data_IF_735605550727
#
_entry.id   IF_735605550727
#
_cell.length_a   1.000
_cell.length_b   1.000
_cell.length_c   1.000
_cell.angle_alpha   90.00
_cell.angle_beta   90.00
_cell.angle_gamma   90.00
#
_symmetry.space_group_name_H-M   'P 1'
#
loop_
_entity.id
_entity.type
_entity.pdbx_description
1 polymer ?
#
# COMPACT_ATOMS: atom_id res chain seq x y z
N UNK A 1 8.56 16.05 1.19
CA UNK A 1 8.74 17.66 1.24
C UNK A 1 10.20 17.76 1.05
N UNK A 2 10.68 17.52 2.28
CA UNK A 2 12.22 18.03 2.81
C UNK A 2 13.32 17.32 2.16
N UNK A 3 12.85 16.10 1.66
CA UNK A 3 13.70 14.64 1.11
C UNK A 3 13.65 14.97 -0.52
N UNK A 4 12.78 15.84 -0.78
CA UNK A 4 12.24 15.46 -2.12
C UNK A 4 13.05 15.53 -3.24
N UNK A 5 14.19 16.32 -3.37
CA UNK A 5 15.23 16.23 -4.39
C UNK A 5 16.04 15.34 -4.34
N UNK A 6 16.47 14.70 -2.65
CA UNK A 6 17.20 14.01 -2.79
C UNK A 6 16.77 12.48 -3.19
N UNK A 7 15.66 12.36 -3.07
CA UNK A 7 14.76 11.31 -4.09
C UNK A 7 14.08 11.39 -5.77
N UNK A 8 14.72 12.87 -6.37
CA UNK A 8 14.42 12.68 -7.38
C UNK A 8 12.94 13.52 -7.76
N UNK A 9 12.59 14.03 -6.94
CA UNK A 9 11.23 15.04 -6.92
C UNK A 9 11.57 16.29 -7.18
N UNK A 10 10.38 16.97 -7.33
CA UNK A 10 10.10 18.33 -7.63
C UNK A 10 9.53 18.35 -6.46
N UNK A 11 9.64 19.20 -5.27
CA UNK A 11 9.24 19.77 -4.05
C UNK A 11 7.55 20.44 -4.48
N UNK A 12 7.67 20.80 -5.31
CA UNK A 12 6.13 21.40 -5.56
C UNK A 12 5.38 20.93 -6.35
N UNK A 13 5.69 19.13 -6.15
CA UNK A 13 4.62 18.17 -6.78
C UNK A 13 2.92 18.82 -6.23
N UNK A 14 1.95 18.60 -6.63
CA UNK A 14 0.25 18.21 -6.34
C UNK A 14 -0.30 16.92 -6.24
N UNK A 15 -0.89 16.32 -5.29
CA UNK A 15 -1.51 15.39 -5.19
C UNK A 15 -3.12 15.25 -5.32
N UNK A 16 -3.04 13.96 -6.67
CA UNK A 16 -4.40 13.90 -7.36
C UNK A 16 -4.81 13.09 -5.88
N UNK A 17 -6.36 13.23 -5.43
CA UNK A 17 -7.18 12.18 -5.38
C UNK A 17 -7.39 11.04 -5.79
N UNK A 18 -8.56 10.27 -5.66
CA UNK A 18 -8.56 8.91 -6.53
C UNK A 18 -9.48 9.11 -8.12
N UNK A 19 -10.26 10.44 -7.85
CA UNK A 19 -10.97 10.43 -9.27
C UNK A 19 -10.33 11.35 -10.67
N UNK A 20 -9.26 12.12 -9.89
CA UNK A 20 -8.06 13.03 -10.65
C UNK A 20 -7.50 11.66 -10.98
N UNK A 21 -6.64 10.72 -10.07
CA UNK A 21 -5.97 9.32 -10.63
C UNK A 21 -6.45 8.71 -11.54
N UNK A 22 -7.81 8.35 -11.89
CA UNK A 22 -8.50 7.63 -12.52
C UNK A 22 -8.99 8.27 -13.89
N UNK A 23 -9.02 9.87 -13.86
CA UNK A 23 -9.09 10.66 -14.90
C UNK A 23 -7.74 10.65 -15.77
N UNK A 24 -6.65 10.69 -15.39
CA UNK A 24 -5.57 10.50 -15.85
C UNK A 24 -5.11 9.44 -15.99
N UNK A 25 -5.51 8.59 -15.51
CA UNK A 25 -5.34 7.03 -16.02
C UNK A 25 -6.28 6.67 -17.43
N UNK A 26 -7.63 7.50 -17.28
CA UNK A 26 -8.58 7.50 -18.42
C UNK A 26 -8.13 8.00 -19.12
N UNK A 27 -6.84 8.91 -19.48
CA UNK A 27 -6.60 9.73 -20.42
C UNK A 27 -5.36 8.80 -21.26
N UNK A 28 -4.61 8.24 -20.31
CA UNK A 28 -3.19 7.55 -20.91
C UNK A 28 -3.97 5.95 -21.25
N UNK A 29 -5.02 5.76 -21.11
CA UNK A 29 -5.80 4.72 -21.63
C UNK A 29 -6.10 5.07 -23.18
N UNK A 30 -6.77 6.32 -23.30
CA UNK A 30 -7.50 6.72 -24.51
C UNK A 30 -6.26 7.19 -25.76
N UNK A 31 -5.39 7.94 -24.91
CA UNK A 31 -4.00 7.92 -25.68
C UNK A 31 -3.18 6.94 -26.58
N UNK A 32 -3.52 5.93 -25.76
CA UNK A 32 -2.82 4.04 -26.17
C UNK A 32 -4.01 3.61 -27.11
N UNK A 33 -5.23 4.01 -27.43
CA UNK A 33 -6.49 3.45 -28.42
C UNK A 33 -6.43 2.19 -27.88
N UNK A 34 -6.26 1.69 -26.21
CA UNK A 34 -7.30 1.05 -25.15
C UNK A 34 -8.97 1.13 -25.10
N UNK A 35 -8.65 2.60 -25.26
CA UNK A 35 -10.49 2.57 -25.47
C UNK A 35 -11.37 2.32 -26.68
N UNK A 36 -10.41 1.84 -27.75
CA UNK A 36 -11.70 1.34 -29.19
C UNK A 36 -11.07 -0.01 -29.29
N UNK A 37 -11.04 -0.72 -28.47
CA UNK A 37 -10.45 -2.04 -28.71
C UNK A 37 -11.76 -2.87 -28.92
N UNK A 38 -11.93 -3.55 -30.21
CA UNK A 38 -13.00 -4.80 -29.85
C UNK A 38 -13.35 -5.65 -29.17
N UNK A 39 -12.44 -5.99 -28.24
CA UNK A 39 -12.23 -6.66 -26.51
C UNK A 39 -12.78 -5.75 -25.70
N UNK A 40 -13.20 -5.67 -24.58
CA UNK A 40 -14.02 -4.91 -23.89
C UNK A 40 -12.93 -4.82 -22.93
N UNK A 41 -11.65 -3.63 -23.12
CA UNK A 41 -10.68 -3.21 -21.83
C UNK A 41 -11.20 -2.45 -21.07
N UNK A 42 -10.69 -3.13 -19.72
CA UNK A 42 -11.19 -2.56 -18.27
C UNK A 42 -11.36 -1.02 -18.02
N UNK A 43 -12.16 -0.55 -17.38
CA UNK A 43 -12.85 0.70 -17.21
C UNK A 43 -11.57 1.45 -16.20
N UNK A 44 -11.19 2.67 -16.14
CA UNK A 44 -10.79 3.78 -15.91
C UNK A 44 -10.18 3.48 -14.27
N UNK A 45 -11.52 2.79 -13.62
CA UNK A 45 -11.37 2.85 -12.24
C UNK A 45 -11.00 1.41 -12.13
N UNK A 46 -11.34 0.38 -13.35
CA UNK A 46 -10.44 -1.18 -12.98
C UNK A 46 -9.33 -1.05 -12.99
N UNK A 47 -8.69 -0.28 -13.97
CA UNK A 47 -7.14 -0.12 -14.20
C UNK A 47 -7.07 0.34 -13.06
N UNK A 48 -7.36 1.50 -12.47
CA UNK A 48 -6.36 2.19 -11.34
C UNK A 48 -6.83 0.93 -10.27
N UNK A 49 -7.60 0.14 -10.00
CA UNK A 49 -7.89 -0.57 -8.68
C UNK A 49 -6.40 -1.65 -8.94
N UNK A 50 -6.55 -2.27 -10.04
CA UNK A 50 -5.18 -3.32 -10.51
C UNK A 50 -3.67 -2.47 -9.92
N UNK A 51 -3.60 -1.25 -10.69
CA UNK A 51 -2.71 -0.68 -10.22
C UNK A 51 -2.28 -0.58 -9.11
N UNK A 52 -2.87 0.00 -8.04
CA UNK A 52 -3.00 0.42 -6.82
C UNK A 52 -2.72 -1.22 -5.91
N UNK A 53 -3.49 -1.81 -6.66
CA UNK A 53 -2.66 -3.05 -5.71
C UNK A 53 -1.72 -4.25 -6.04
N UNK A 54 -1.27 -3.70 -7.24
CA UNK A 54 -0.16 -4.21 -7.42
C UNK A 54 1.14 -3.39 -7.20
N UNK A 55 0.92 -1.97 -6.73
CA UNK A 55 1.66 -1.06 -5.82
C UNK A 55 1.52 -1.82 -4.40
N UNK A 56 0.83 -1.55 -3.82
CA UNK A 56 0.45 -1.75 -2.49
C UNK A 56 0.78 -3.38 -1.64
N UNK A 57 0.38 -4.47 -2.55
CA UNK A 57 0.80 -5.52 -2.47
C UNK A 57 2.23 -6.08 -2.36
N UNK A 58 2.90 -5.03 -3.12
CA UNK A 58 4.66 -5.60 -4.03
C UNK A 58 4.45 -6.55 -4.83
N UNK A 59 3.92 -6.99 -5.83
CA UNK A 59 3.23 -8.19 -6.20
C UNK A 59 3.39 -8.11 -7.37
N UNK A 60 4.11 -9.10 -8.65
CA UNK A 60 3.56 -9.07 -9.53
C UNK A 60 2.36 -8.85 -10.70
N UNK A 61 2.27 -8.26 -11.82
CA UNK A 61 1.21 -7.98 -12.25
C UNK A 61 0.60 -9.66 -12.81
N UNK A 62 0.69 -9.92 -13.10
CA UNK A 62 0.49 -11.19 -13.64
C UNK A 62 -0.03 -12.28 -12.32
N UNK A 63 0.26 -12.18 -10.96
CA UNK A 63 -0.17 -12.94 -9.93
C UNK A 63 -1.66 -12.03 -9.42
N UNK A 64 -1.68 -10.59 -9.35
CA UNK A 64 -2.51 -9.89 -9.17
C UNK A 64 -3.49 -10.20 -9.87
N UNK A 65 -2.88 -10.24 -11.07
CA UNK A 65 -4.59 -10.40 -12.32
C UNK A 65 -4.92 -12.18 -12.14
N UNK A 66 -4.52 -12.69 -11.64
CA UNK A 66 -4.28 -14.52 -11.58
C UNK A 66 -5.58 -14.75 -10.89
N UNK A 67 -5.16 -14.11 -9.28
CA UNK A 67 -5.83 -14.47 -7.81
C UNK A 67 -7.05 -13.20 -7.95
N UNK A 68 -7.37 -11.92 -8.15
CA UNK A 68 -7.83 -11.16 -7.96
C UNK A 68 -8.77 -10.02 -9.13
N UNK A 69 -8.09 -10.43 -10.43
CA UNK A 69 -8.75 -9.69 -11.26
C UNK A 69 -8.78 -10.63 -12.66
N UNK A 70 -9.13 -12.04 -12.49
CA UNK A 70 -8.90 -13.22 -13.78
C UNK A 70 -9.45 -12.63 -14.43
N UNK A 71 -10.49 -11.95 -15.08
CA UNK A 71 -11.51 -11.47 -15.85
C UNK A 71 -10.43 -10.29 -16.81
N UNK A 72 -9.61 -9.79 -16.30
CA UNK A 72 -8.49 -9.18 -16.69
C UNK A 72 -7.08 -9.91 -17.24
N UNK A 73 -7.11 -10.97 -16.98
CA UNK A 73 -5.70 -11.39 -17.02
C UNK A 73 -5.44 -11.77 -18.96
N UNK A 74 -6.35 -11.43 -19.91
CA UNK A 74 -5.73 -11.66 -21.40
C UNK A 74 -5.30 -10.11 -21.48
N UNK A 75 -5.48 -9.41 -20.77
CA UNK A 75 -4.95 -7.72 -21.01
C UNK A 75 -3.38 -7.46 -20.33
N UNK A 76 -2.71 -8.50 -19.69
CA UNK A 76 -1.41 -7.83 -18.92
C UNK A 76 -0.74 -7.49 -19.49
N UNK A 77 -0.53 -7.75 -20.42
CA UNK A 77 0.61 -6.50 -21.41
C UNK A 77 0.35 -5.14 -22.18
N UNK A 78 -0.91 -5.06 -22.33
CA UNK A 78 -1.86 -3.65 -22.29
C UNK A 78 -1.77 -2.97 -21.08
N UNK A 79 -1.88 -4.08 -19.94
CA UNK A 79 -2.12 -3.36 -18.35
C UNK A 79 -1.00 -2.56 -18.20
N UNK A 80 0.54 -3.77 -18.60
CA UNK A 80 1.79 -3.10 -18.29
C UNK A 80 2.32 -1.67 -18.98
N UNK A 81 1.92 -1.69 -20.31
CA UNK A 81 2.57 -0.29 -21.21
C UNK A 81 1.15 0.57 -20.58
N UNK A 82 -0.03 0.07 -20.34
CA UNK A 82 -1.21 1.32 -19.57
C UNK A 82 -0.29 2.06 -18.41
N UNK A 83 0.12 1.44 -17.60
CA UNK A 83 1.17 1.64 -16.40
C UNK A 83 1.86 2.28 -16.12
N UNK A 84 2.88 2.25 -17.45
CA UNK A 84 4.29 2.69 -17.34
C UNK A 84 3.98 4.21 -18.08
N UNK A 85 2.54 3.93 -19.02
CA UNK A 85 1.79 5.24 -19.19
C UNK A 85 1.69 6.34 -18.42
N UNK A 86 1.05 5.68 -17.27
CA UNK A 86 0.25 6.41 -16.17
C UNK A 86 1.58 6.86 -15.37
N UNK A 87 2.52 5.94 -15.30
CA UNK A 87 3.77 6.79 -14.09
C UNK A 87 4.44 7.87 -14.92
N UNK A 88 4.36 7.42 -16.55
CA UNK A 88 5.17 8.58 -17.26
C UNK A 88 4.64 10.17 -16.84
N UNK A 89 3.10 10.05 -17.59
CA UNK A 89 2.51 11.19 -17.72
C UNK A 89 1.81 11.81 -16.35
N UNK A 90 2.41 10.75 -15.01
CA UNK A 90 2.44 11.50 -13.30
C UNK A 90 3.76 12.66 -13.35
N UNK A 91 4.87 11.96 -13.66
CA UNK A 91 5.95 12.64 -13.97
C UNK A 91 5.86 13.98 -14.56
N UNK A 92 5.32 13.90 -16.01
CA UNK A 92 5.58 14.82 -16.65
C UNK A 92 4.89 15.87 -16.29
N UNK A 93 3.61 15.87 -15.20
CA UNK A 93 2.86 16.73 -14.79
C UNK A 93 2.89 17.40 -13.56
N UNK A 94 4.39 16.23 -12.88
CA UNK A 94 5.14 16.76 -11.52
C UNK A 94 3.41 16.61 -10.48
N UNK A 95 3.17 15.18 -10.49
CA UNK A 95 1.31 14.93 -9.94
C UNK A 95 2.13 13.60 -9.08
N UNK A 96 1.50 13.64 -7.89
CA UNK A 96 1.76 12.21 -7.28
C UNK A 96 0.52 12.01 -7.05
N UNK A 97 -0.53 10.57 -6.62
CA UNK A 97 -1.24 10.34 -6.00
C UNK A 97 -0.94 9.38 -4.70
N UNK A 98 -1.89 8.93 -3.89
CA UNK A 98 -1.92 8.13 -2.52
C UNK A 98 -0.76 6.86 -2.55
N UNK A 99 -1.15 6.32 -3.82
CA UNK A 99 0.32 4.90 -3.57
C UNK A 99 1.62 5.60 -4.14
N UNK A 100 1.88 6.84 -4.95
CA UNK A 100 3.23 7.36 -4.93
C UNK A 100 3.49 7.89 -3.74
N UNK A 101 2.98 8.19 -3.15
CA UNK A 101 3.66 8.66 -1.51
C UNK A 101 3.96 7.07 -0.43
N UNK A 102 3.39 6.49 -0.59
CA UNK A 102 3.78 5.34 -0.25
C UNK A 102 5.24 4.59 -0.71
N UNK A 103 5.33 4.59 -1.87
CA UNK A 103 6.11 4.53 -2.98
C UNK A 103 7.48 5.09 -2.43
N UNK A 104 7.74 6.70 -2.42
CA UNK A 104 8.70 7.58 -2.32
C UNK A 104 8.80 7.22 -0.44
N UNK A 105 7.91 7.03 0.12
CA UNK A 105 8.22 6.77 1.03
C UNK A 105 9.10 5.16 1.60
N UNK A 106 8.76 4.43 0.84
CA UNK A 106 9.45 3.32 1.08
C UNK A 106 10.81 3.54 0.16
N UNK A 107 11.17 4.15 -0.55
CA UNK A 107 12.17 4.35 -1.21
C UNK A 107 13.00 5.45 -0.65
N UNK A 108 12.65 6.24 0.44
CA UNK A 108 13.51 6.75 1.31
C UNK A 108 13.39 6.42 2.70
N UNK A 109 12.79 5.55 2.81
CA UNK A 109 13.27 4.31 4.19
C UNK A 109 14.30 3.22 3.51
N UNK A 110 14.29 2.87 2.49
CA UNK A 110 15.42 1.95 1.84
C UNK A 110 16.85 2.47 1.49
N UNK A 111 16.73 3.82 1.48
CA UNK A 111 18.20 4.59 1.36
C UNK A 111 18.78 4.67 2.94
N UNK A 112 20.18 3.88 2.86
CA UNK A 112 20.19 3.51 4.59
C UNK A 112 20.68 5.14 5.10
N UNK A 113 21.10 6.16 4.60
CA UNK A 113 21.63 7.58 5.35
C UNK A 113 20.32 8.35 5.45
N UNK A 114 19.47 8.28 4.68
CA UNK A 114 17.69 9.02 4.97
C UNK A 114 17.19 8.02 5.66
N UNK A 115 17.04 6.89 6.08
CA UNK A 115 16.56 5.70 6.93
C UNK A 115 17.40 5.83 8.23
N UNK A 116 18.26 6.12 8.48
CA UNK A 116 19.02 6.44 10.04
C UNK A 116 18.35 7.21 10.61
N UNK A 117 18.59 8.60 9.75
CA UNK A 117 18.11 9.53 10.04
C UNK A 117 17.17 10.01 10.31
N UNK A 118 15.99 9.28 9.54
CA UNK A 118 14.31 9.02 10.00
C UNK A 118 13.81 8.67 10.92
N UNK A 119 14.47 7.18 10.82
CA UNK A 119 14.56 5.80 12.21
C UNK A 119 14.61 6.66 13.52
N UNK A 120 15.92 7.19 13.59
CA UNK A 120 16.91 8.03 14.65
C UNK A 120 15.60 9.34 14.72
N UNK A 121 14.30 10.22 14.57
CA UNK A 121 13.40 11.00 14.87
C UNK A 121 12.63 10.88 15.87
N UNK A 122 12.89 9.30 15.69
CA UNK A 122 11.45 8.93 16.55
C UNK A 122 12.55 7.86 17.43
N UNK A 123 12.18 7.96 18.81
CA UNK A 123 13.06 7.10 19.98
C UNK A 123 11.72 5.72 19.75
N UNK A 124 10.08 6.38 19.25
CA UNK A 124 9.17 5.23 19.36
C UNK A 124 7.97 5.67 18.48
N UNK A 125 7.74 4.42 17.77
CA UNK A 125 6.78 4.44 16.71
C UNK A 125 5.36 3.62 17.08
N UNK A 126 4.48 4.07 17.28
CA UNK A 126 3.32 3.33 17.67
C UNK A 126 2.15 3.24 16.16
N UNK A 127 2.02 1.86 15.77
CA UNK A 127 0.79 1.71 14.75
C UNK A 127 -0.47 1.05 15.48
N UNK A 128 -1.43 1.61 14.70
CA UNK A 128 -2.57 0.91 15.28
C UNK A 128 -3.02 0.58 13.78
N UNK A 129 -4.39 -0.84 14.13
CA UNK A 129 -4.99 -1.03 13.02
C UNK A 129 -3.72 -1.79 12.13
N UNK A 130 -2.72 -2.65 12.96
CA UNK A 130 -1.70 -3.10 11.70
C UNK A 130 -1.96 -4.28 10.81
N UNK A 131 -3.20 -4.84 11.66
CA UNK A 131 -3.97 -5.96 10.42
C UNK A 131 -4.08 -5.52 9.36
N UNK A 132 -4.55 -4.56 9.24
CA UNK A 132 -4.89 -3.60 7.59
C UNK A 132 -4.16 -3.01 7.10
N UNK A 133 -2.75 -3.41 7.39
CA UNK A 133 -1.61 -2.62 6.87
C UNK A 133 -1.09 -3.93 5.69
N UNK A 134 -0.68 -2.97 4.20
CA UNK A 134 -0.45 -4.00 3.25
C UNK A 134 1.17 -4.17 3.38
N UNK A 135 1.86 -5.01 2.70
CA UNK A 135 3.31 -5.48 2.43
C UNK A 135 4.07 -3.86 2.62
N UNK A 136 3.83 -3.24 1.51
CA UNK A 136 4.77 -1.98 0.91
C UNK A 136 4.61 -1.12 2.34
N UNK A 137 3.48 -0.79 3.35
CA UNK A 137 3.53 -0.13 4.34
C UNK A 137 4.47 -0.54 5.61
N UNK A 138 3.97 -2.04 5.61
CA UNK A 138 5.17 -2.65 6.62
C UNK A 138 6.72 -2.82 6.21
N UNK A 139 7.02 -2.97 5.02
CA UNK A 139 8.40 -3.14 4.91
C UNK A 139 8.76 -0.92 5.47
N UNK A 140 8.44 -0.18 5.02
CA UNK A 140 8.55 0.75 5.26
C UNK A 140 8.87 1.05 7.25
N UNK A 141 7.93 0.24 7.59
CA UNK A 141 8.06 0.22 9.20
C UNK A 141 9.38 -0.23 9.39
N UNK A 142 9.21 -1.66 8.70
CA UNK A 142 10.63 -2.31 9.10
C UNK A 142 11.90 -1.67 8.80
N UNK A 143 11.89 -0.77 7.58
CA UNK A 143 13.15 -0.23 7.24
C UNK A 143 13.44 1.29 8.23
N UNK A 144 12.65 1.68 8.86
CA UNK A 144 12.69 2.67 9.86
C UNK A 144 13.29 2.10 10.92
N UNK A 145 12.75 0.80 11.66
CA UNK A 145 13.27 -0.06 12.82
C UNK A 145 13.48 -1.46 12.48
N UNK A 146 15.08 -1.38 11.60
CA UNK A 146 15.21 -2.55 11.61
C UNK A 146 15.77 -3.70 12.48
N UNK A 147 15.63 -3.64 13.75
CA UNK A 147 16.25 -4.26 14.64
C UNK A 147 14.43 -4.23 16.00
N UNK A 148 13.26 -3.75 14.98
CA UNK A 148 12.32 -3.55 15.99
C UNK A 148 11.98 -2.82 17.08
N UNK A 149 13.05 -2.15 17.47
CA UNK A 149 13.52 -1.29 18.68
C UNK A 149 12.83 0.02 18.77
N UNK A 150 11.62 -0.08 19.99
CA UNK A 150 10.77 1.33 20.06
C UNK A 150 9.53 1.15 18.97
N UNK A 151 9.12 0.00 18.10
CA UNK A 151 8.39 -0.33 17.59
C UNK A 151 6.78 -0.94 18.10
N UNK A 152 5.57 -0.48 18.34
CA UNK A 152 4.74 -1.14 18.85
C UNK A 152 3.55 -1.33 18.02
N UNK A 153 3.21 -2.17 17.74
CA UNK A 153 1.99 -2.05 16.93
C UNK A 153 0.90 -2.73 18.05
N UNK A 154 -0.26 -2.34 17.16
CA UNK A 154 -2.11 -3.06 17.88
C UNK A 154 -2.95 -3.04 16.68
N UNK A 155 -3.60 -4.37 17.37
CA UNK A 155 -4.60 -4.57 15.88
C UNK A 155 -5.33 -5.83 16.33
N UNK A 156 -6.27 -6.02 15.61
CA UNK A 156 -6.91 -7.22 16.03
C UNK A 156 -7.38 -8.29 14.45
N UNK A 157 -6.49 -9.65 14.48
CA UNK A 157 -6.59 -10.31 13.34
C UNK A 157 -8.28 -10.65 12.82
N UNK A 158 -9.14 -10.79 13.62
CA UNK A 158 -10.37 -11.04 14.07
C UNK A 158 -11.23 -9.49 12.82
N UNK A 159 -10.62 -8.49 13.09
CA UNK A 159 -11.25 -7.30 12.42
C UNK A 159 -10.33 -7.20 10.98
N UNK A 160 -9.61 -7.98 10.51
CA UNK A 160 -9.06 -8.03 9.28
C UNK A 160 -9.96 -7.93 7.66
N UNK A 161 -10.32 -6.85 7.44
CA UNK A 161 -11.51 -6.53 6.41
C UNK A 161 -10.61 -5.94 5.09
N UNK A 162 -9.96 -5.50 5.58
CA UNK A 162 -9.53 -4.65 4.15
C UNK A 162 -8.21 -5.59 3.31
N UNK A 163 -8.63 -6.36 2.96
CA UNK A 163 -7.79 -7.60 2.36
C UNK A 163 -8.09 -7.13 0.61
N UNK A 164 -9.25 -6.44 0.45
CA UNK A 164 -9.79 -5.77 -1.07
C UNK A 164 -8.69 -4.57 -1.17
N UNK A 165 -8.30 -3.78 -0.10
CA UNK A 165 -7.07 -3.50 -0.43
C UNK A 165 -5.53 -3.43 -0.40
N UNK A 166 -5.79 -4.62 -0.39
CA UNK A 166 -4.16 -5.24 -0.53
C UNK A 166 -3.89 -5.59 0.94
N UNK A 167 -4.41 -5.42 2.43
CA UNK A 167 -3.87 -5.47 3.85
C UNK A 167 -3.35 -7.34 3.43
N UNK A 168 -2.18 -7.22 4.27
CA UNK A 168 -1.87 -8.37 4.72
C UNK A 168 -1.95 -8.85 6.09
N UNK A 169 -3.24 -9.99 6.25
CA UNK A 169 -3.73 -9.95 8.01
C UNK A 169 -1.53 -10.34 8.24
N UNK A 170 -1.06 -11.53 7.50
CA UNK A 170 0.25 -12.14 7.74
C UNK A 170 1.24 -10.96 8.66
N UNK A 171 1.16 -9.73 8.58
CA UNK A 171 2.31 -8.65 8.84
C UNK A 171 1.72 -8.43 10.41
N UNK A 172 0.50 -8.65 11.03
CA UNK A 172 0.12 -8.55 12.24
C UNK A 172 0.81 -9.83 13.11
N UNK A 173 -0.04 -11.63 12.44
CA UNK A 173 -0.02 -12.78 12.69
C UNK A 173 2.23 -12.89 12.77
N UNK A 174 2.59 -12.77 11.35
CA UNK A 174 4.34 -13.10 11.66
C UNK A 174 4.89 -11.91 12.41
N UNK A 175 4.34 -10.67 13.30
CA UNK A 175 5.11 -9.55 13.51
C UNK A 175 6.12 -10.22 14.93
N UNK A 176 5.77 -10.66 15.80
CA UNK A 176 6.40 -11.58 17.20
C UNK A 176 7.62 -12.33 16.81
N UNK A 177 7.96 -12.31 15.62
CA UNK A 177 9.07 -13.55 15.34
C UNK A 177 9.51 -12.32 13.83
N UNK A 178 9.44 -11.34 13.34
CA UNK A 178 10.08 -10.82 12.44
C UNK A 178 11.33 -10.00 12.72
N UNK A 179 11.29 -9.95 13.59
CA UNK A 179 12.83 -9.49 14.62
C UNK A 179 13.87 -10.47 15.07
N UNK A 180 15.18 -10.50 14.93
CA UNK A 180 16.03 -10.97 15.38
C UNK A 180 15.66 -11.33 17.43
N UNK A 181 15.21 -9.93 18.26
CA UNK A 181 14.61 -10.55 19.31
C UNK A 181 13.01 -10.45 19.05
N UNK A 182 12.42 -11.47 19.31
CA UNK A 182 10.68 -11.73 19.14
C UNK A 182 10.14 -10.50 20.17
N UNK A 183 9.46 -10.24 19.61
CA UNK A 183 8.33 -9.21 20.06
C UNK A 183 7.69 -9.45 21.34
N UNK A 184 7.54 -8.41 22.44
CA UNK A 184 6.60 -8.91 23.72
C UNK A 184 5.19 -8.92 23.16
N UNK A 185 4.19 -10.10 23.21
CA UNK A 185 2.94 -9.90 23.36
C UNK A 185 2.19 -9.44 24.45
N UNK A 186 1.32 -8.63 24.42
CA UNK A 186 0.31 -8.11 25.23
C UNK A 186 -0.99 -8.35 24.65
N UNK A 187 -1.57 -9.07 25.36
CA UNK A 187 -3.09 -9.75 25.30
C UNK A 187 -4.50 -8.70 25.66
N UNK A 188 -5.02 -8.34 24.87
CA UNK A 188 -5.95 -6.67 25.80
C UNK A 188 -7.69 -8.28 25.62
N UNK A 189 -7.97 -8.90 26.66
CA UNK A 189 -8.77 -10.01 26.52
C UNK A 189 -10.20 -8.91 27.12
N UNK A 190 -10.03 -7.96 27.49
CA UNK A 190 -10.98 -7.71 28.53
C UNK A 190 -11.51 -6.57 27.67
N UNK A 191 -13.25 -6.92 27.34
CA UNK A 191 -13.62 -5.72 26.59
C UNK A 191 -14.54 -4.76 27.82
N UNK A 192 -14.62 -3.72 27.21
CA UNK A 192 -15.20 -2.22 27.91
C UNK A 192 -16.17 -1.71 27.14
N UNK A 193 -16.64 -1.88 25.93
CA UNK A 193 -17.38 -1.48 25.15
C UNK A 193 -18.91 -2.25 24.91
N UNK A 194 -18.80 -3.16 24.93
CA UNK A 194 -20.06 -4.40 25.07
C UNK A 194 -20.54 -4.96 26.06
N UNK A 195 -21.61 -5.50 26.45
CA UNK A 195 -22.07 -6.18 27.10
C UNK A 195 -21.97 -7.80 26.67
N UNK A 196 -21.54 -8.70 27.70
CA UNK A 196 -21.49 -10.15 27.50
C UNK A 196 -23.20 -10.34 27.14
N UNK A 197 -23.78 -10.21 26.80
CA UNK A 197 -24.58 -10.71 25.52
C UNK A 197 -23.99 -10.60 23.87
N UNK A 198 -23.71 -9.31 23.46
CA UNK A 198 -23.31 -8.97 22.16
C UNK A 198 -21.88 -9.62 22.28
N UNK A 199 -21.42 -9.79 23.23
CA UNK A 199 -19.73 -10.59 23.46
C UNK A 199 -20.14 -12.35 22.69
N UNK A 200 -21.06 -12.72 23.57
CA UNK A 200 -21.34 -13.82 23.21
C UNK A 200 -21.81 -14.39 22.07
N UNK A 201 -22.47 -12.94 21.28
CA UNK A 201 -23.03 -13.44 19.85
C UNK A 201 -21.81 -13.04 18.87
N UNK A 202 -20.94 -12.18 19.53
CA UNK A 202 -19.71 -11.92 18.01
C UNK A 202 -18.83 -13.08 18.36
N UNK A 203 -18.76 -13.80 19.63
CA UNK A 203 -17.61 -15.39 19.72
C UNK A 203 -18.45 -16.42 19.70
N UNK A 204 -19.54 -16.76 19.23
CA UNK A 204 -20.09 -17.60 18.73
C UNK A 204 -20.35 -17.87 17.11
#
# INVERSE_FOLDING_TARGET
RDYALEIGLDPAFTIHDREDSADLMNLARHELGFSKTEGRFPTKGTCLAIYSRAVNAQAPLGEILGSVFPWCAGWAEQLKTLFARYVETKQAQNVLDYDDLLLYWAQMAGEPEISAHLGGRFDHVLVDEYQDTNRLQASILTALKPDGSGLTVVGDDAQSIYSFRAAEVRNILDFPKQFAQPAEIVMLERNYRSTETILAAANA
#
